data_IF_968612560101
#
_entry.id   IF_968612560101
#
_cell.length_a   1.000
_cell.length_b   1.000
_cell.length_c   1.000
_cell.angle_alpha   90.00
_cell.angle_beta   90.00
_cell.angle_gamma   90.00
#
_symmetry.space_group_name_H-M   'P 1'
#
loop_
_entity.id
_entity.type
_entity.pdbx_description
1 polymer ?
#
# COMPACT_ATOMS: atom_id res chain seq x y z
N UNK A 1 -2.57 -9.43 -8.67
CA UNK A 1 -1.57 -9.59 -7.99
C UNK A 1 -1.60 -10.38 -6.71
N UNK A 2 -1.70 -11.79 -7.20
CA UNK A 2 -2.60 -13.02 -6.71
C UNK A 2 -1.00 -13.89 -5.66
N UNK A 3 -1.49 -13.43 -4.35
CA UNK A 3 -1.35 -14.26 -2.99
C UNK A 3 0.00 -13.14 -3.01
N UNK A 4 0.19 -12.23 -3.32
CA UNK A 4 1.27 -10.60 -3.24
C UNK A 4 1.04 -10.33 -1.21
N UNK A 5 -0.30 -10.81 -0.74
CA UNK A 5 -0.62 -10.05 0.65
C UNK A 5 -2.10 -10.46 0.92
N UNK A 6 -2.25 -10.07 2.16
CA UNK A 6 -3.58 -10.48 2.73
C UNK A 6 -3.42 -9.17 3.76
N UNK A 7 -4.55 -8.65 3.65
CA UNK A 7 -5.43 -7.90 4.50
C UNK A 7 -5.95 -8.25 5.34
N UNK A 8 -6.16 -6.91 6.29
CA UNK A 8 -7.14 -6.85 7.59
C UNK A 8 -7.69 -5.54 7.74
N UNK A 9 -9.05 -5.35 7.80
CA UNK A 9 -9.30 -4.02 8.01
C UNK A 9 -9.91 -3.61 9.67
N UNK A 10 -8.85 -3.07 9.99
CA UNK A 10 -8.89 -2.79 11.30
C UNK A 10 -9.49 -1.68 11.72
N UNK A 11 -10.29 -0.53 11.13
CA UNK A 11 -10.99 0.43 11.17
C UNK A 11 -11.61 0.99 10.21
N UNK A 12 -12.80 1.40 9.86
CA UNK A 12 -13.72 1.84 8.91
C UNK A 12 -14.98 2.76 9.16
N UNK A 13 -14.78 3.97 8.89
CA UNK A 13 -15.64 4.91 9.29
C UNK A 13 -16.12 5.45 7.63
N UNK A 14 -16.65 6.81 7.48
CA UNK A 14 -17.53 7.21 6.19
C UNK A 14 -16.18 7.81 5.41
N UNK A 15 -15.32 8.55 6.27
CA UNK A 15 -14.20 9.27 5.44
C UNK A 15 -12.53 8.60 6.17
N UNK A 16 -12.54 7.57 6.30
CA UNK A 16 -11.36 7.25 6.99
C UNK A 16 -11.50 5.54 7.24
N UNK A 17 -10.70 4.59 7.23
CA UNK A 17 -10.15 3.68 7.45
C UNK A 17 -8.83 3.15 7.60
N UNK A 18 -8.63 2.06 8.33
CA UNK A 18 -7.21 1.48 8.92
C UNK A 18 -7.05 -0.12 8.11
N UNK A 19 -6.28 -0.41 7.36
CA UNK A 19 -6.19 -1.59 6.85
C UNK A 19 -4.54 -1.99 7.03
N UNK A 20 -4.78 -3.15 7.70
CA UNK A 20 -3.28 -3.99 7.93
C UNK A 20 -3.03 -4.63 6.57
N UNK A 21 -1.83 -4.92 6.20
CA UNK A 21 -1.40 -5.28 5.13
C UNK A 21 -0.30 -6.09 5.55
N UNK A 22 -0.49 -7.97 5.10
CA UNK A 22 1.24 -8.43 5.47
C UNK A 22 1.89 -9.04 3.84
N UNK A 23 2.88 -8.86 3.12
CA UNK A 23 3.30 -9.28 2.18
C UNK A 23 3.64 -10.85 2.54
N UNK A 24 3.60 -11.44 1.25
CA UNK A 24 4.55 -12.55 1.05
C UNK A 24 5.39 -12.66 1.39
N UNK A 25 6.36 -14.46 1.81
CA UNK A 25 8.08 -14.08 1.24
C UNK A 25 8.33 -13.58 0.69
N UNK A 26 9.86 -13.71 0.32
CA UNK A 26 10.93 -13.57 -0.51
C UNK A 26 10.58 -14.47 -1.77
N UNK A 27 9.99 -15.64 -1.80
CA UNK A 27 9.80 -16.47 -2.77
C UNK A 27 8.78 -16.05 -4.03
N UNK A 28 7.96 -15.25 -3.72
CA UNK A 28 7.06 -14.82 -4.47
C UNK A 28 7.49 -13.55 -5.64
N UNK A 29 6.77 -14.17 -6.86
CA UNK A 29 7.32 -13.34 -8.21
C UNK A 29 8.09 -12.04 -8.49
N UNK A 30 6.99 -11.18 -7.86
CA UNK A 30 7.27 -9.63 -7.85
C UNK A 30 8.32 -10.15 -6.71
N UNK A 31 8.81 -10.47 -5.55
CA UNK A 31 10.11 -10.50 -4.56
C UNK A 31 11.38 -10.79 -5.11
N UNK A 32 11.40 -11.45 -6.26
CA UNK A 32 12.08 -12.50 -6.90
C UNK A 32 12.33 -11.26 -8.21
N UNK A 33 11.61 -10.74 -8.34
CA UNK A 33 11.74 -10.15 -9.87
C UNK A 33 12.56 -8.50 -9.22
N UNK A 34 12.17 -8.19 -8.23
CA UNK A 34 12.76 -6.78 -7.20
C UNK A 34 13.01 -6.70 -5.93
N UNK A 35 14.18 -6.91 -5.74
CA UNK A 35 15.47 -7.13 -6.79
C UNK A 35 15.89 -8.86 -6.60
N UNK A 36 16.86 -9.53 -7.05
CA UNK A 36 16.96 -10.39 -7.18
C UNK A 36 17.87 -10.52 -5.39
N UNK A 37 18.70 -9.64 -5.86
CA UNK A 37 19.62 -9.87 -4.53
C UNK A 37 19.44 -9.14 -3.58
N UNK A 38 18.12 -8.04 -3.99
CA UNK A 38 17.77 -7.22 -2.41
C UNK A 38 15.88 -6.86 -3.08
N UNK A 39 15.21 -7.94 -2.46
CA UNK A 39 13.73 -8.15 -2.15
C UNK A 39 13.27 -6.99 -1.84
N UNK A 40 12.28 -6.39 -2.42
CA UNK A 40 11.67 -4.92 -1.36
C UNK A 40 10.36 -4.86 -2.78
N UNK A 41 9.29 -4.46 -2.26
CA UNK A 41 8.48 -4.49 -3.02
C UNK A 41 8.22 -3.05 -3.40
N UNK A 42 7.97 -3.34 -5.18
CA UNK A 42 8.10 -1.80 -5.72
C UNK A 42 6.91 -0.87 -5.47
N UNK A 43 7.04 0.55 -5.45
CA UNK A 43 6.86 1.48 -4.89
C UNK A 43 5.18 1.71 -5.10
N UNK A 44 5.43 1.20 -6.78
CA UNK A 44 3.58 1.76 -7.33
C UNK A 44 2.95 0.99 -7.20
N UNK A 45 3.56 -0.54 -6.49
CA UNK A 45 1.96 -1.48 -6.31
C UNK A 45 1.53 -0.93 -4.63
N UNK A 46 2.21 -0.16 -3.81
CA UNK A 46 1.32 0.39 -2.49
C UNK A 46 0.06 1.30 -2.99
N UNK A 47 0.06 1.84 -4.32
CA UNK A 47 -0.28 2.21 -4.96
C UNK A 47 -1.22 1.22 -5.52
N UNK A 48 -1.65 0.73 -5.90
CA UNK A 48 -2.12 -0.53 -6.98
C UNK A 48 -3.39 -1.42 -5.66
N UNK A 49 -2.39 -1.55 -5.00
CA UNK A 49 -2.62 -2.79 -3.59
C UNK A 49 -3.80 -1.63 -2.67
N UNK A 50 -3.62 -0.67 -2.63
CA UNK A 50 -4.38 0.29 -1.48
C UNK A 50 -6.13 0.37 -2.97
N UNK A 51 -5.40 0.74 -4.08
CA UNK A 51 -6.77 1.06 -4.68
C UNK A 51 -7.67 -0.94 -5.20
N UNK A 52 -6.66 -1.53 -5.34
CA UNK A 52 -7.65 -2.73 -5.14
C UNK A 52 -8.41 -3.40 -4.49
N UNK A 53 -7.92 -3.08 -3.18
CA UNK A 53 -8.78 -3.29 -1.62
C UNK A 53 -9.75 -2.59 -1.65
N UNK A 54 -9.82 -1.20 -1.54
CA UNK A 54 -11.15 -0.07 -1.95
C UNK A 54 -11.61 -0.33 -3.35
N UNK A 55 -11.33 -1.15 -4.27
CA UNK A 55 -12.23 -1.13 -5.23
C UNK A 55 -12.64 0.25 -6.30
N UNK A 56 -11.28 1.11 -6.43
CA UNK A 56 -10.97 1.97 -6.91
C UNK A 56 -10.58 2.49 -8.43
N UNK A 57 -10.87 3.23 -8.98
CA UNK A 57 -10.39 3.07 -10.73
C UNK A 57 -9.39 4.80 -10.44
N UNK A 58 -8.50 4.48 -9.79
CA UNK A 58 -6.89 5.92 -9.65
C UNK A 58 -6.93 6.00 -11.18
N UNK A 59 -7.21 7.63 -11.26
CA UNK A 59 -6.89 8.51 -12.44
C UNK A 59 -5.85 9.44 -12.76
N UNK A 60 -5.48 9.82 -11.68
CA UNK A 60 -4.19 10.30 -11.01
C UNK A 60 -3.60 10.36 -9.84
N UNK A 61 -2.55 9.95 -9.98
CA UNK A 61 -1.48 10.59 -8.81
C UNK A 61 -1.16 12.04 -8.52
N UNK A 62 -1.36 12.60 -7.33
CA UNK A 62 -1.06 14.28 -7.21
C UNK A 62 0.42 14.14 -6.03
N UNK A 63 0.37 13.13 -6.01
CA UNK A 63 2.07 12.95 -5.02
C UNK A 63 2.07 11.79 -4.57
N UNK A 64 3.16 11.34 -4.82
CA UNK A 64 3.72 9.98 -4.03
C UNK A 64 5.00 10.19 -3.56
N UNK A 65 5.44 9.71 -2.16
CA UNK A 65 6.59 9.45 -1.39
C UNK A 65 6.85 8.14 -0.71
N UNK A 66 8.17 7.71 -1.43
CA UNK A 66 8.40 6.09 -0.60
C UNK A 66 10.17 6.50 -0.12
N UNK A 67 9.18 6.47 1.55
CA UNK A 67 10.51 6.81 2.45
C UNK A 67 11.35 5.61 3.13
N UNK A 68 10.29 4.50 2.82
CA UNK A 68 11.15 3.37 3.56
C UNK A 68 11.03 2.42 3.05
N UNK A 69 11.63 1.07 2.68
CA UNK A 69 11.62 0.19 1.45
C UNK A 69 10.05 -0.51 2.55
N UNK A 70 9.65 -1.56 1.67
CA UNK A 70 8.66 -2.63 2.57
C UNK A 70 9.51 -3.99 1.73
N UNK A 71 9.85 -4.73 2.37
CA UNK A 71 10.72 -5.90 2.65
C UNK A 71 9.22 -7.24 2.50
N UNK A 72 9.97 -8.37 1.60
CA UNK A 72 9.01 -9.58 1.85
C UNK A 72 8.71 -9.85 3.54
N UNK A 73 7.52 -10.67 3.69
CA UNK A 73 7.08 -10.49 5.02
C UNK A 73 6.54 -9.32 6.27
N UNK A 74 7.21 -8.32 6.01
CA UNK A 74 6.78 -7.31 6.85
C UNK A 74 5.58 -6.58 6.49
N UNK A 75 4.79 -6.70 7.81
CA UNK A 75 3.57 -6.06 8.05
C UNK A 75 3.27 -4.34 8.07
N UNK A 76 2.79 -3.61 7.07
CA UNK A 76 2.09 -2.57 7.20
C UNK A 76 0.80 -1.92 7.17
N UNK A 77 0.68 -0.69 7.95
CA UNK A 77 -1.02 -0.49 8.03
C UNK A 77 -0.98 0.64 7.47
N UNK A 78 -2.08 0.79 6.39
CA UNK A 78 -2.33 2.04 5.40
C UNK A 78 -3.53 2.63 6.51
N UNK A 79 -3.40 3.78 6.33
CA UNK A 79 -4.01 4.94 7.11
C UNK A 79 -4.77 6.07 5.84
N UNK A 80 -5.93 5.40 5.50
CA UNK A 80 -6.49 6.34 4.11
C UNK A 80 -7.11 7.41 5.16
N UNK A 81 -7.48 8.66 4.35
CA UNK A 81 -8.42 9.58 4.70
C UNK A 81 -8.71 9.70 3.07
N UNK A 82 -10.47 9.94 3.14
CA UNK A 82 -11.06 10.28 1.83
C UNK A 82 -11.34 11.60 1.94
N UNK A 83 -11.44 12.17 0.82
CA UNK A 83 -11.96 14.05 0.99
C UNK A 83 -12.73 13.96 -0.97
N UNK A 84 -13.99 13.76 -0.58
CA UNK A 84 -14.51 13.90 -2.37
C UNK A 84 -14.48 12.25 -3.22
N UNK A 85 -13.32 12.35 -4.39
CA UNK A 85 -12.89 11.85 -4.97
C UNK A 85 -11.54 11.56 -4.75
N UNK A 86 -10.37 12.30 -3.67
CA UNK A 86 -9.52 11.84 -3.20
C UNK A 86 -9.23 11.09 -1.86
N UNK A 87 -8.05 10.02 -2.39
CA UNK A 87 -8.22 9.67 -0.93
C UNK A 87 -6.25 9.73 -0.43
N UNK A 88 -5.83 10.22 0.80
CA UNK A 88 -4.90 10.70 1.11
C UNK A 88 -4.11 9.10 2.05
N UNK A 89 -3.34 8.85 1.50
CA UNK A 89 -3.22 7.19 2.16
C UNK A 89 -1.67 7.88 2.78
N UNK A 90 -1.24 7.33 3.96
CA UNK A 90 -0.05 6.98 5.02
C UNK A 90 0.01 5.50 5.32
N UNK A 91 1.43 5.37 4.78
CA UNK A 91 1.39 3.61 5.17
C UNK A 91 2.98 3.80 6.30
N UNK A 92 2.19 3.29 7.59
CA UNK A 92 3.20 3.04 8.25
C UNK A 92 3.79 1.41 8.94
N UNK A 93 4.69 1.61 8.89
CA UNK A 93 5.69 0.24 9.05
C UNK A 93 6.68 0.37 10.94
N UNK A 94 6.03 -0.41 11.45
CA UNK A 94 7.01 -0.32 13.07
C UNK A 94 6.74 1.16 13.48
N UNK A 95 5.71 1.70 13.65
CA UNK A 95 5.28 3.25 14.11
C UNK A 95 5.96 4.30 13.40
N UNK A 96 6.56 3.77 12.34
CA UNK A 96 7.34 4.92 11.31
C UNK A 96 6.52 5.00 10.01
N UNK A 97 6.63 6.32 9.54
CA UNK A 97 5.85 6.62 8.38
C UNK A 97 6.59 6.03 6.87
N UNK A 98 6.08 4.87 6.44
CA UNK A 98 7.56 3.84 5.24
C UNK A 98 6.31 4.87 3.74
N UNK A 99 5.30 5.52 3.29
CA UNK A 99 5.24 6.11 2.38
C UNK A 99 3.89 6.58 2.58
N UNK A 100 3.76 8.03 1.32
CA UNK A 100 2.69 9.35 1.84
C UNK A 100 2.61 8.88 0.42
N UNK A 101 0.98 9.04 -0.59
CA UNK A 101 0.47 9.64 -1.45
C UNK A 101 -1.05 10.50 -1.19
N UNK A 102 -1.33 10.92 -2.68
CA UNK A 102 -2.54 11.47 -2.60
C UNK A 102 -3.09 10.76 -3.87
N UNK A 103 -4.41 9.91 -4.19
CA UNK A 103 -4.47 9.49 -5.16
C UNK A 103 -6.13 10.14 -5.51
N UNK A 104 -6.31 10.28 -6.90
CA UNK A 104 -7.71 10.76 -7.22
C UNK A 104 -8.66 9.80 -8.21
N UNK A 105 -9.76 9.14 -7.61
CA UNK A 105 -10.42 7.89 -8.37
C UNK A 105 -11.29 9.09 -9.66
N UNK A 106 -11.92 8.24 -10.47
CA UNK A 106 -12.93 8.56 -11.61
C UNK A 106 -14.24 9.11 -11.24
#
# INVERSE_FOLDING_TARGET
MNNLYSFNVLKKENDYAEIEVLFADKSHEIFKAHFPDNSLLPGFLQIDIISEILSIDVIEVKKAKFLQAVLPEDKVTYLVKIKDKTFNVKIEKENKKCSEFSIVQK
#
